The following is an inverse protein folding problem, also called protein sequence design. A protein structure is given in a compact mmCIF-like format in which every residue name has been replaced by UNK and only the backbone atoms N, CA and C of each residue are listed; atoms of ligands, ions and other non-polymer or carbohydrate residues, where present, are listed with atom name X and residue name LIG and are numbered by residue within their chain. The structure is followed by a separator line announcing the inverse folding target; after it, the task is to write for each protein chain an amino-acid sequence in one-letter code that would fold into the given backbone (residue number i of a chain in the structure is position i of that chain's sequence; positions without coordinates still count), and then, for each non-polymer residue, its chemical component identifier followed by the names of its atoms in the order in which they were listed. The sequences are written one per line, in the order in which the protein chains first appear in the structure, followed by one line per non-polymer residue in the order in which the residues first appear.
data_IF_370497343739
#
_entry.id   IF_370497343739
#
_cell.length_a   1.000
_cell.length_b   1.000
_cell.length_c   1.000
_cell.angle_alpha   90.00
_cell.angle_beta   90.00
_cell.angle_gamma   90.00
#
_symmetry.space_group_name_H-M   'P 1'
#
loop_
_entity.id
_entity.type
_entity.pdbx_description
1 polymer ?
#
# COMPACT_ATOMS: atom_id res chain seq x y z
N UNK A 1 44.98 -23.58 -12.32
CA UNK A 1 43.75 -22.28 -12.24
C UNK A 1 42.67 -23.55 -10.87
N UNK A 2 42.93 -22.80 -9.95
CA UNK A 2 42.12 -23.61 -8.95
C UNK A 2 40.45 -23.36 -9.42
N UNK A 3 39.77 -24.39 -9.32
CA UNK A 3 38.03 -24.53 -9.62
C UNK A 3 37.30 -23.90 -8.36
N UNK A 4 38.06 -23.75 -7.38
CA UNK A 4 37.56 -23.75 -6.00
C UNK A 4 37.21 -21.64 -6.05
N UNK A 5 37.83 -21.27 -6.73
CA UNK A 5 37.47 -19.83 -6.79
C UNK A 5 36.62 -19.32 -7.26
N UNK A 6 35.67 -20.04 -8.35
CA UNK A 6 35.28 -19.23 -9.44
C UNK A 6 33.77 -18.76 -8.94
N UNK A 7 33.28 -19.58 -7.55
CA UNK A 7 32.18 -19.19 -6.51
C UNK A 7 31.81 -18.68 -5.34
N UNK A 8 33.52 -18.24 -5.28
CA UNK A 8 33.65 -17.91 -3.42
C UNK A 8 33.36 -16.56 -3.66
N UNK A 9 32.17 -16.18 -3.28
CA UNK A 9 31.17 -14.72 -2.21
C UNK A 9 31.19 -14.38 -1.27
N UNK A 10 32.40 -15.13 -0.41
CA UNK A 10 31.88 -15.05 0.97
C UNK A 10 32.55 -13.54 1.82
N UNK A 11 31.67 -12.90 2.58
CA UNK A 11 32.08 -11.69 2.71
C UNK A 11 31.68 -10.24 2.16
N UNK A 12 31.50 -10.72 0.51
CA UNK A 12 30.95 -9.59 -0.27
C UNK A 12 29.91 -8.73 -0.18
N UNK A 13 30.36 -7.46 -0.73
CA UNK A 13 28.98 -6.61 -0.36
C UNK A 13 28.28 -6.89 -1.87
N UNK A 14 27.01 -7.63 -2.00
CA UNK A 14 26.20 -8.03 -3.13
C UNK A 14 25.13 -7.45 -3.56
N UNK A 15 25.09 -6.15 -2.52
CA UNK A 15 23.11 -6.15 -2.34
C UNK A 15 22.79 -5.58 -4.07
N UNK A 16 21.23 -5.43 -4.14
CA UNK A 16 20.49 -5.23 -5.39
C UNK A 16 21.32 -6.27 -6.66
N UNK A 17 22.20 -6.86 -6.82
CA UNK A 17 22.44 -8.23 -7.54
C UNK A 17 21.78 -8.80 -8.49
N UNK A 18 22.03 -8.64 -9.64
CA UNK A 18 21.20 -9.97 -10.12
C UNK A 18 21.99 -11.25 -10.90
N UNK A 19 21.16 -12.39 -9.98
CA UNK A 19 21.93 -13.63 -10.05
C UNK A 19 21.24 -14.70 -10.73
N UNK A 20 20.21 -14.11 -11.15
CA UNK A 20 18.38 -14.93 -11.91
C UNK A 20 19.20 -15.65 -12.84
N UNK A 21 18.87 -17.15 -13.03
CA UNK A 21 18.89 -18.11 -13.60
C UNK A 21 20.12 -18.66 -14.04
N UNK A 22 21.23 -17.88 -13.05
CA UNK A 22 22.83 -18.58 -12.67
C UNK A 22 22.50 -20.13 -12.27
N UNK A 23 24.18 -20.39 -12.80
CA UNK A 23 24.56 -21.90 -12.09
C UNK A 23 25.38 -21.43 -11.13
N UNK A 24 24.87 -21.67 -9.92
CA UNK A 24 25.60 -21.11 -8.76
C UNK A 24 25.55 -22.50 -7.42
N UNK A 25 25.76 -23.55 -8.12
CA UNK A 25 25.78 -24.77 -7.49
C UNK A 25 26.92 -24.92 -6.43
N UNK A 26 27.22 -25.05 -4.83
CA UNK A 26 28.10 -24.84 -4.23
C UNK A 26 28.79 -23.49 -3.53
N UNK A 27 27.92 -22.65 -4.64
CA UNK A 27 28.89 -21.29 -4.10
C UNK A 27 28.62 -20.82 -2.59
N UNK A 28 29.98 -20.41 -1.89
CA UNK A 28 29.82 -19.79 -1.02
C UNK A 28 29.40 -18.46 -0.05
N UNK A 29 28.57 -18.38 -0.15
CA UNK A 29 27.41 -16.67 0.49
C UNK A 29 28.23 -16.65 1.59
N UNK A 30 28.58 -17.22 2.23
CA UNK A 30 29.05 -16.74 3.82
C UNK A 30 29.71 -15.73 4.07
N UNK A 31 28.50 -14.97 5.46
CA UNK A 31 29.20 -13.38 5.60
C UNK A 31 28.34 -12.72 4.55
N UNK A 32 27.93 -13.25 3.52
CA UNK A 32 28.15 -12.35 2.14
C UNK A 32 26.64 -11.02 2.58
N UNK A 33 26.62 -9.94 2.22
CA UNK A 33 25.47 -9.07 1.97
C UNK A 33 24.88 -9.49 0.72
N UNK A 34 23.90 -9.93 0.73
CA UNK A 34 22.74 -10.27 -0.25
C UNK A 34 21.47 -9.80 -0.18
N UNK A 35 21.54 -8.54 0.43
CA UNK A 35 20.05 -7.52 0.58
C UNK A 35 19.59 -7.50 -0.49
N UNK A 36 18.26 -7.71 -1.64
CA UNK A 36 17.81 -6.63 -2.27
C UNK A 36 18.53 -7.92 -3.92
N UNK A 37 19.20 -9.31 -3.46
CA UNK A 37 19.55 -9.75 -4.48
C UNK A 37 18.38 -10.14 -4.94
N UNK A 38 18.57 -10.75 -6.62
CA UNK A 38 17.18 -11.57 -7.24
C UNK A 38 18.16 -13.07 -7.84
N UNK A 39 18.01 -13.86 -7.11
CA UNK A 39 18.40 -15.25 -7.54
C UNK A 39 17.09 -16.27 -8.09
N UNK A 40 16.01 -15.47 -8.34
CA UNK A 40 14.94 -15.83 -9.26
C UNK A 40 15.71 -17.41 -9.66
N UNK A 41 14.95 -18.63 -10.41
CA UNK A 41 15.40 -19.16 -10.94
C UNK A 41 17.31 -19.88 -11.15
N UNK A 42 17.69 -19.47 -10.10
CA UNK A 42 19.22 -20.01 -9.58
C UNK A 42 19.38 -21.23 -9.34
N UNK A 43 19.86 -21.88 -9.93
CA UNK A 43 20.43 -23.17 -8.88
C UNK A 43 22.01 -22.99 -8.13
N UNK A 44 21.48 -23.04 -6.93
CA UNK A 44 22.33 -23.06 -5.65
C UNK A 44 22.19 -24.09 -4.65
N UNK A 45 22.56 -25.23 -5.56
CA UNK A 45 22.48 -26.64 -4.81
C UNK A 45 23.39 -26.45 -4.07
N UNK A 46 23.24 -27.15 -2.52
CA UNK A 46 24.83 -26.64 -1.96
C UNK A 46 25.40 -25.76 -1.28
N UNK A 47 24.81 -24.64 -1.87
CA UNK A 47 25.24 -23.55 -1.60
C UNK A 47 25.50 -23.02 -0.06
N UNK A 48 26.22 -22.07 0.15
CA UNK A 48 26.38 -21.49 1.76
C UNK A 48 25.84 -20.19 1.98
N UNK A 49 25.14 -20.17 2.70
CA UNK A 49 24.51 -18.85 2.97
C UNK A 49 24.52 -18.50 4.39
N UNK A 50 25.17 -19.09 5.03
CA UNK A 50 25.41 -19.01 6.93
C UNK A 50 26.18 -17.51 7.31
N UNK A 51 25.28 -17.18 8.04
CA UNK A 51 25.74 -15.70 8.28
C UNK A 51 25.49 -14.26 7.18
N UNK A 52 25.21 -15.10 6.04
CA UNK A 52 24.60 -14.28 4.35
C UNK A 52 23.66 -12.96 5.66
N UNK A 53 24.00 -11.95 5.06
CA UNK A 53 22.73 -10.50 4.99
C UNK A 53 21.49 -10.93 4.39
N UNK A 54 20.35 -11.23 4.89
CA UNK A 54 19.29 -11.48 3.88
C UNK A 54 18.15 -10.87 3.95
N UNK A 55 17.47 -9.70 2.73
CA UNK A 55 16.05 -9.23 3.32
C UNK A 55 16.36 -8.04 2.50
N UNK A 56 15.94 -6.63 2.94
CA UNK A 56 15.37 -5.63 2.20
C UNK A 56 16.51 -5.14 1.86
N UNK A 57 17.30 -4.28 0.72
CA UNK A 57 18.23 -3.81 0.99
C UNK A 57 18.16 -1.93 1.09
N UNK A 58 18.94 -1.41 1.49
CA UNK A 58 18.33 0.29 2.00
C UNK A 58 17.94 0.64 0.70
N UNK A 59 18.44 0.80 -0.36
CA UNK A 59 18.02 0.98 -1.62
C UNK A 59 16.61 0.97 -2.17
N UNK A 60 16.47 -0.92 -2.09
CA UNK A 60 15.14 -0.99 -2.16
C UNK A 60 13.70 -0.63 -0.90
N UNK A 61 14.43 -0.29 0.07
CA UNK A 61 13.51 0.60 1.03
C UNK A 61 13.31 1.77 1.02
N UNK A 62 14.59 2.63 0.53
CA UNK A 62 14.09 3.98 0.12
C UNK A 62 13.06 4.13 -1.17
N UNK A 63 13.40 3.22 -2.09
CA UNK A 63 12.21 3.30 -3.60
C UNK A 63 11.02 2.65 -3.68
N UNK A 64 10.68 1.87 -2.25
CA UNK A 64 9.81 1.46 -1.71
C UNK A 64 8.86 3.03 -1.17
N UNK A 65 9.62 3.56 -0.17
CA UNK A 65 9.22 4.55 0.72
C UNK A 65 8.57 5.79 0.02
N UNK A 66 9.78 6.18 -0.88
CA UNK A 66 9.53 7.24 -1.86
C UNK A 66 7.93 6.87 -2.72
N UNK A 67 8.01 5.83 -3.71
CA UNK A 67 6.86 5.68 -3.90
C UNK A 67 5.79 4.89 -3.31
N UNK A 68 5.63 4.96 -1.77
CA UNK A 68 4.26 5.12 -1.26
C UNK A 68 4.26 6.51 -1.00
N UNK A 69 5.20 7.67 -0.68
CA UNK A 69 5.13 8.83 -0.39
C UNK A 69 4.22 9.43 -1.47
N UNK A 70 5.40 9.27 -2.54
CA UNK A 70 4.47 9.59 -3.81
C UNK A 70 2.75 9.64 -4.30
N UNK A 71 2.39 8.61 -3.67
CA UNK A 71 1.29 7.69 -3.66
C UNK A 71 0.47 8.87 -2.85
N UNK A 72 1.13 8.80 -1.33
CA UNK A 72 0.05 9.58 -0.43
C UNK A 72 0.05 11.17 -0.81
N UNK A 73 0.77 11.83 -1.64
CA UNK A 73 0.88 13.21 -1.74
C UNK A 73 0.06 13.62 -3.28
N UNK A 74 -0.13 12.38 -4.14
CA UNK A 74 -1.30 12.39 -4.89
C UNK A 74 -2.79 11.99 -4.70
N UNK A 75 -2.38 11.26 -3.96
CA UNK A 75 -4.48 10.28 -3.56
C UNK A 75 -4.10 12.22 -2.13
N UNK A 76 -3.32 12.68 -1.46
CA UNK A 76 -3.44 13.80 -0.43
C UNK A 76 -4.10 15.15 -1.28
N UNK A 77 -3.66 15.48 -2.68
CA UNK A 77 -3.74 16.92 -3.24
C UNK A 77 -5.46 16.24 -3.70
N UNK A 78 -5.97 14.98 -4.19
CA UNK A 78 -7.27 14.69 -4.60
C UNK A 78 -8.11 14.84 -3.59
N UNK A 79 -7.83 14.59 -2.45
CA UNK A 79 -9.07 14.89 -1.54
C UNK A 79 -9.21 15.90 -0.93
N UNK A 80 -7.78 16.93 -0.64
CA UNK A 80 -7.90 17.73 -0.47
C UNK A 80 -9.14 18.83 -1.28
N UNK A 81 -8.52 19.06 -2.63
CA UNK A 81 -9.36 19.45 -3.40
C UNK A 81 -10.80 19.23 -3.69
N UNK A 82 -11.30 18.00 -3.65
CA UNK A 82 -12.25 17.21 -3.54
C UNK A 82 -13.64 17.54 -1.85
N UNK A 83 -12.48 17.95 -1.02
CA UNK A 83 -12.79 18.15 0.34
C UNK A 83 -13.04 19.78 0.31
N UNK A 84 -12.43 20.21 -0.30
CA UNK A 84 -12.55 21.57 0.11
C UNK A 84 -14.00 21.86 -1.24
N UNK A 85 -13.91 21.46 -2.82
CA UNK A 85 -14.68 21.85 -2.84
C UNK A 85 -16.66 21.11 -2.82
N UNK A 86 -16.84 20.57 -1.43
CA UNK A 86 -17.72 20.60 -0.86
C UNK A 86 -18.08 21.63 0.42
N UNK A 87 -17.09 22.42 0.46
CA UNK A 87 -17.58 23.51 1.62
C UNK A 87 -18.14 24.49 0.70
N UNK A 88 -19.45 25.01 0.84
CA UNK A 88 -20.36 26.00 0.39
C UNK A 88 -21.70 25.02 -0.95
N UNK A 89 -21.44 23.73 -0.53
CA UNK A 89 -22.57 23.60 -1.20
C UNK A 89 -23.48 23.83 -0.26
N UNK A 90 -25.28 23.29 -1.24
CA UNK A 90 -26.26 23.96 -0.31
C UNK A 90 -26.89 22.80 -0.31
N UNK A 91 -27.97 21.79 0.34
CA UNK A 91 -28.55 20.81 0.66
C UNK A 91 -29.92 21.61 -0.92
N UNK A 92 -29.61 20.48 -1.89
CA UNK A 92 -30.74 20.60 -2.73
C UNK A 92 -30.27 20.74 -3.51
N UNK A 93 -28.93 21.21 -3.83
CA UNK A 93 -28.33 21.53 -5.27
C UNK A 93 -28.18 20.45 -6.28
N UNK A 94 -27.28 20.76 -7.67
CA UNK A 94 -27.46 19.57 -8.09
C UNK A 94 -26.12 18.57 -7.97
N UNK A 95 -25.12 19.65 -7.14
CA UNK A 95 -24.24 18.92 -7.11
C UNK A 95 -24.45 18.26 -4.98
N UNK A 96 -25.28 18.30 -4.84
CA UNK A 96 -25.35 17.46 -3.47
C UNK A 96 -25.45 16.11 -3.04
N UNK A 97 -25.77 15.55 -4.29
CA UNK A 97 -25.26 13.92 -4.22
C UNK A 97 -24.18 13.61 -4.02
N UNK A 98 -23.13 14.15 -4.83
CA UNK A 98 -21.38 14.12 -5.30
C UNK A 98 -21.11 14.35 -3.69
N UNK A 99 -21.49 15.34 -2.93
CA UNK A 99 -21.37 15.64 -1.82
C UNK A 99 -21.61 14.33 -0.65
N UNK A 100 -22.95 13.78 -0.79
CA UNK A 100 -23.10 12.82 0.14
C UNK A 100 -22.54 11.35 -0.25
N UNK A 101 -22.15 10.98 -2.12
CA UNK A 101 -21.25 10.35 -2.19
C UNK A 101 -20.50 10.27 -1.64
N UNK A 102 -19.22 11.11 -1.81
CA UNK A 102 -18.07 11.62 -1.39
C UNK A 102 -18.04 11.37 0.12
N UNK A 103 -18.95 11.35 1.32
CA UNK A 103 -18.64 10.99 2.33
C UNK A 103 -18.75 9.82 2.74
N UNK A 104 -19.92 8.84 1.96
CA UNK A 104 -20.10 7.71 1.84
C UNK A 104 -19.53 6.62 1.75
N UNK A 105 -18.31 7.40 0.54
CA UNK A 105 -17.18 6.50 -0.19
C UNK A 105 -16.13 6.34 0.88
N UNK A 106 -15.69 7.88 1.45
CA UNK A 106 -14.91 7.61 2.42
C UNK A 106 -14.87 7.27 3.59
N UNK A 107 -16.11 7.16 3.95
CA UNK A 107 -17.03 6.38 5.11
C UNK A 107 -16.02 5.02 4.99
N UNK A 108 -17.00 4.34 4.11
CA UNK A 108 -17.01 3.03 3.83
C UNK A 108 -15.62 2.64 3.72
N UNK A 109 -14.86 3.50 3.03
CA UNK A 109 -13.01 2.99 2.87
C UNK A 109 -12.72 2.98 3.76
N UNK A 110 -12.96 4.18 5.35
CA UNK A 110 -12.13 4.27 6.43
C UNK A 110 -12.49 2.74 7.43
N UNK A 111 -13.77 2.53 6.93
CA UNK A 111 -14.34 1.17 7.81
C UNK A 111 -13.78 -0.01 6.91
N UNK A 112 -13.95 0.31 5.70
CA UNK A 112 -13.30 -1.45 5.22
C UNK A 112 -11.70 -1.29 5.59
N UNK A 113 -11.10 -0.36 5.47
CA UNK A 113 -9.63 -0.13 5.90
C UNK A 113 -9.62 -0.77 6.94
N UNK A 114 -10.02 0.03 8.19
CA UNK A 114 -10.05 -0.53 9.46
C UNK A 114 -10.21 -2.12 9.77
N UNK A 115 -11.43 -2.99 9.21
CA UNK A 115 -12.05 -4.29 9.29
C UNK A 115 -10.61 -5.06 9.24
N UNK A 116 -10.00 -4.65 7.89
CA UNK A 116 -9.03 -5.57 6.77
C UNK A 116 -7.69 -5.51 7.69
N UNK A 117 -7.70 -4.39 8.55
CA UNK A 117 -6.34 -4.77 9.77
C UNK A 117 -6.36 -5.52 11.07
N UNK A 118 -7.92 -5.35 11.34
CA UNK A 118 -7.97 -6.02 12.31
C UNK A 118 -8.21 -7.92 12.79
N UNK A 119 -8.31 -7.88 11.48
CA UNK A 119 -8.85 -9.30 11.21
C UNK A 119 -6.98 -10.06 10.88
N UNK A 120 -6.63 -11.66 10.66
CA UNK A 120 -5.90 -11.98 10.22
C UNK A 120 -5.58 -12.00 9.42
N UNK A 121 -4.54 -12.59 8.63
CA UNK A 121 -3.85 -12.13 7.06
C UNK A 121 -5.32 -13.46 6.37
N UNK A 122 -5.69 -14.53 7.09
CA UNK A 122 -5.89 -15.71 6.69
C UNK A 122 -7.43 -15.76 6.41
N UNK A 123 -7.78 -14.90 7.08
CA UNK A 123 -9.14 -14.73 7.11
C UNK A 123 -10.01 -14.11 5.90
N UNK A 124 -11.22 -14.33 5.29
CA UNK A 124 -11.46 -14.30 3.98
C UNK A 124 -12.42 -12.51 4.37
N UNK A 125 -12.97 -12.40 5.37
CA UNK A 125 -13.05 -11.11 5.91
C UNK A 125 -11.89 -10.28 5.77
N UNK A 126 -11.19 -10.02 6.35
CA UNK A 126 -10.02 -9.12 6.28
C UNK A 126 -9.63 -8.98 4.36
N UNK A 127 -9.32 -9.79 3.92
CA UNK A 127 -9.36 -9.84 2.33
C UNK A 127 -10.22 -8.69 1.82
N UNK A 128 -11.48 -9.42 1.82
CA UNK A 128 -13.38 -8.69 1.18
C UNK A 128 -12.65 -7.21 1.63
N UNK A 129 -12.23 -6.82 2.36
CA UNK A 129 -12.50 -5.45 3.38
C UNK A 129 -11.21 -4.71 2.98
N UNK A 130 -10.09 -5.73 2.21
CA UNK A 130 -9.00 -4.86 1.67
C UNK A 130 -9.26 -4.34 0.65
N UNK A 131 -9.90 -5.32 -0.45
CA UNK A 131 -10.19 -5.17 -1.64
C UNK A 131 -11.45 -4.06 -1.46
N UNK A 132 -12.47 -4.25 -1.08
CA UNK A 132 -13.43 -2.91 -0.95
C UNK A 132 -13.08 -1.21 -0.76
N UNK A 133 -12.08 -1.41 -0.12
CA UNK A 133 -11.30 0.07 0.33
C UNK A 133 -10.04 0.25 -0.69
N UNK A 134 -10.11 -0.89 -1.46
CA UNK A 134 -8.84 -0.16 -2.71
C UNK A 134 -9.78 0.10 -4.06
N UNK A 135 -10.83 -0.39 -4.27
CA UNK A 135 -11.70 -0.08 -4.91
C UNK A 135 -12.34 1.51 -4.71
N UNK A 136 -12.87 1.38 -3.43
CA UNK A 136 -13.63 2.64 -3.04
C UNK A 136 -12.60 3.97 -3.54
N UNK A 137 -11.09 3.51 -3.08
CA UNK A 137 -10.01 4.75 -3.41
C UNK A 137 -9.60 4.75 -4.87
N UNK A 138 -9.59 3.45 -5.87
CA UNK A 138 -10.07 3.43 -6.91
C UNK A 138 -10.44 4.89 -7.79
N UNK A 139 -11.69 4.16 -7.21
CA UNK A 139 -13.15 5.23 -7.70
C UNK A 139 -12.99 6.41 -7.53
N UNK A 140 -12.51 6.91 -6.20
CA UNK A 140 -12.32 8.30 -5.91
C UNK A 140 -11.59 9.25 -6.82
N UNK A 141 -10.19 8.35 -6.97
CA UNK A 141 -8.74 8.99 -7.66
C UNK A 141 -9.37 8.87 -9.47
N UNK A 142 -10.08 7.91 -9.85
CA UNK A 142 -11.00 7.82 -11.33
C UNK A 142 -12.10 8.86 -11.41
N UNK A 143 -12.93 9.17 -10.44
CA UNK A 143 -14.01 10.00 -10.18
C UNK A 143 -13.39 12.01 -10.37
N UNK A 144 -12.50 12.06 -9.94
CA UNK A 144 -11.69 13.18 -9.59
C UNK A 144 -11.04 13.52 -10.95
N UNK A 145 -9.81 12.86 -11.40
CA UNK A 145 -9.40 12.88 -12.85
C UNK A 145 -9.50 12.63 -14.06
N UNK A 146 -11.32 11.77 -13.99
CA UNK A 146 -12.11 12.17 -15.22
C UNK A 146 -12.78 13.28 -15.50
N UNK A 147 -12.93 13.56 -13.91
CA UNK A 147 -13.94 15.20 -13.54
C UNK A 147 -13.49 16.43 -14.43
N UNK A 148 -11.51 15.90 -13.80
CA UNK A 148 -11.04 17.82 -14.25
C UNK A 148 -10.62 17.42 -15.73
N UNK A 149 -10.15 16.10 -16.44
CA UNK A 149 -9.96 16.08 -17.58
C UNK A 149 -11.01 16.65 -18.56
N UNK A 150 -12.12 16.19 -18.48
CA UNK A 150 -13.74 16.46 -19.15
C UNK A 150 -14.12 18.28 -18.97
N UNK A 151 -13.21 18.88 -17.94
CA UNK A 151 -13.95 19.99 -17.63
C UNK A 151 -15.06 20.37 -16.71
N UNK A 152 -14.90 19.09 -15.70
CA UNK A 152 -16.12 18.91 -14.41
C UNK A 152 -17.58 18.16 -15.76
N UNK A 153 -17.52 17.24 -16.21
CA UNK A 153 -18.69 16.56 -16.73
C UNK A 153 -19.26 15.88 -16.17
N UNK A 154 -20.29 15.76 -15.82
CA UNK A 154 -20.42 14.38 -14.79
C UNK A 154 -20.95 13.17 -15.45
N UNK A 155 -20.88 13.25 -16.56
CA UNK A 155 -21.14 11.66 -16.91
C UNK A 155 -19.79 11.01 -17.05
N UNK A 156 -18.82 11.78 -17.65
CA UNK A 156 -17.35 11.25 -17.56
C UNK A 156 -16.70 11.23 -16.11
N UNK A 157 -17.29 12.21 -15.44
CA UNK A 157 -16.71 11.96 -13.75
C UNK A 157 -17.18 10.32 -13.15
N UNK A 158 -18.16 9.85 -13.73
CA UNK A 158 -19.09 8.80 -13.04
C UNK A 158 -18.48 7.71 -13.88
N UNK A 159 -18.25 7.80 -15.18
CA UNK A 159 -17.52 6.80 -15.87
C UNK A 159 -16.31 6.40 -15.65
N UNK A 160 -14.91 7.68 -14.68
CA UNK A 160 -13.86 7.48 -14.33
C UNK A 160 -13.80 6.90 -13.21
N UNK A 161 -15.08 7.15 -12.17
CA UNK A 161 -15.30 6.32 -11.08
C UNK A 161 -15.25 4.48 -11.43
N UNK A 162 -15.79 4.42 -12.18
CA UNK A 162 -16.65 2.69 -12.57
C UNK A 162 -15.30 2.25 -13.23
N UNK A 163 -14.40 3.00 -13.71
CA UNK A 163 -13.20 2.23 -14.54
C UNK A 163 -11.93 2.08 -13.09
N UNK A 164 -12.07 3.77 -12.24
CA UNK A 164 -11.00 3.46 -11.68
C UNK A 164 -11.01 2.19 -10.20
N UNK A 165 -12.40 2.42 -10.26
CA UNK A 165 -12.81 1.21 -9.17
C UNK A 165 -12.78 -0.64 -9.90
N UNK A 166 -13.05 -0.40 -11.00
CA UNK A 166 -12.82 -1.78 -11.66
C UNK A 166 -10.92 -2.00 -12.07
N UNK A 167 -10.35 -1.18 -12.40
CA UNK A 167 -8.79 -1.16 -12.81
C UNK A 167 -7.95 -1.79 -10.90
N UNK A 168 -8.58 -0.84 -9.71
CA UNK A 168 -7.90 -1.08 -8.40
C UNK A 168 -8.41 -2.63 -8.30
N UNK A 169 -9.51 -3.26 -8.79
CA UNK A 169 -10.05 -4.20 -8.38
C UNK A 169 -9.35 -5.48 -8.93
N UNK A 170 -8.89 -4.98 -9.44
CA UNK A 170 -8.10 -5.96 -11.11
C UNK A 170 -6.43 -5.98 -10.13
N UNK A 171 -5.92 -4.78 -10.15
CA UNK A 171 -5.07 -4.45 -9.03
C UNK A 171 -4.81 -5.39 -7.72
N UNK A 172 -5.90 -5.15 -7.10
CA UNK A 172 -5.89 -5.63 -5.65
C UNK A 172 -6.15 -7.53 -5.71
N UNK A 173 -7.19 -7.65 -6.64
CA UNK A 173 -7.01 -9.56 -7.24
C UNK A 173 -5.87 -10.13 -7.84
N UNK A 174 -5.21 -9.39 -8.82
CA UNK A 174 -4.44 -9.81 -9.74
C UNK A 174 -2.83 -9.89 -9.49
N UNK A 175 -2.35 -8.76 -9.15
CA UNK A 175 -1.27 -8.14 -9.52
C UNK A 175 -0.52 -8.39 -7.53
N UNK A 176 0.37 -9.26 -8.11
CA UNK A 176 0.84 -9.96 -6.79
C UNK A 176 2.32 -9.20 -6.17
N UNK A 177 2.24 -7.90 -7.47
CA UNK A 177 3.66 -6.84 -7.33
C UNK A 177 3.86 -6.11 -5.85
N UNK A 178 4.86 -6.39 -5.12
CA UNK A 178 4.85 -5.43 -3.93
C UNK A 178 4.62 -4.05 -3.63
N UNK A 179 4.77 -4.03 -5.12
CA UNK A 179 4.63 -2.00 -5.34
C UNK A 179 3.33 -1.57 -5.17
N UNK A 180 2.11 -2.61 -5.58
CA UNK A 180 0.59 -2.88 -5.74
C UNK A 180 -0.03 -2.76 -4.60
N UNK A 181 0.96 -4.02 -3.44
CA UNK A 181 0.45 -4.17 -2.23
C UNK A 181 0.48 -2.94 -1.74
N UNK A 182 2.03 -1.99 -1.55
CA UNK A 182 2.41 -0.86 -0.71
C UNK A 182 1.38 0.38 -1.50
N UNK A 183 0.88 0.39 -2.80
CA UNK A 183 0.35 1.51 -3.11
C UNK A 183 -1.17 1.58 -2.72
N UNK A 184 -1.73 0.31 -2.43
CA UNK A 184 -3.52 -0.03 -1.96
C UNK A 184 -2.91 0.69 -0.69
N UNK A 185 -2.39 -0.10 -0.12
CA UNK A 185 -2.28 0.50 1.41
C UNK A 185 -1.66 1.82 1.81
N UNK A 186 -0.69 2.52 1.00
CA UNK A 186 -0.98 4.32 1.02
C UNK A 186 -2.11 5.01 0.30
N UNK A 187 -2.83 4.68 -0.86
CA UNK A 187 -4.28 4.68 -1.05
C UNK A 187 -5.06 5.33 0.38
N UNK A 188 -5.48 3.61 0.68
CA UNK A 188 -6.42 3.90 1.53
C UNK A 188 -5.98 4.39 2.91
N UNK A 189 -5.13 4.67 3.58
CA UNK A 189 -4.53 5.22 4.80
C UNK A 189 -5.19 6.94 4.26
N UNK A 190 -4.60 7.42 3.28
CA UNK A 190 -4.79 8.86 2.67
C UNK A 190 -6.25 8.89 2.52
N UNK A 191 -6.91 8.27 2.09
CA UNK A 191 -8.86 8.07 2.17
C UNK A 191 -9.32 8.33 3.31
N UNK A 192 -9.03 7.31 4.69
CA UNK A 192 -9.27 7.54 5.65
C UNK A 192 -8.80 8.24 6.60
N UNK A 193 -7.68 9.08 6.16
CA UNK A 193 -7.40 10.48 6.93
C UNK A 193 -8.49 11.92 6.02
N UNK A 194 -8.53 11.89 5.06
CA UNK A 194 -9.24 12.54 4.11
C UNK A 194 -11.27 12.16 4.86
N UNK A 195 -11.13 11.33 5.36
CA UNK A 195 -12.79 11.10 6.24
C UNK A 195 -12.41 11.53 7.64
N UNK A 196 -11.81 11.41 8.06
CA UNK A 196 -10.95 12.64 9.05
C UNK A 196 -11.40 13.71 9.00
N UNK A 197 -11.02 14.49 8.21
CA UNK A 197 -10.93 15.72 7.66
C UNK A 197 -12.25 16.93 7.30
N UNK A 198 -12.69 15.31 6.73
CA UNK A 198 -14.21 15.85 6.30
C UNK A 198 -15.07 15.73 7.43
N UNK A 199 -15.21 14.59 8.19
CA UNK A 199 -16.43 14.55 9.70
C UNK A 199 -15.69 15.81 10.27
N UNK A 200 -14.38 16.12 10.47
CA UNK A 200 -14.15 17.26 11.25
C UNK A 200 -14.50 18.89 10.95
N UNK A 201 -14.34 18.98 9.48
CA UNK A 201 -14.95 19.75 8.81
C UNK A 201 -16.62 20.10 9.20
N UNK A 202 -17.39 19.32 9.17
CA UNK A 202 -18.82 19.16 9.43
C UNK A 202 -18.89 19.45 10.88
N UNK A 203 -17.95 18.87 11.59
CA UNK A 203 -18.14 18.74 13.13
C UNK A 203 -18.03 20.18 14.03
N UNK A 204 -17.01 20.93 12.46
CA UNK A 204 -16.80 22.47 13.19
C UNK A 204 -18.13 23.27 12.57
N UNK A 205 -19.08 22.99 11.52
CA UNK A 205 -19.51 23.88 10.71
C UNK A 205 -21.34 24.06 11.70
N UNK A 206 -21.63 22.39 12.18
CA UNK A 206 -22.47 22.05 13.09
C UNK A 206 -22.66 22.96 14.12
N UNK A 207 -21.48 23.00 14.90
CA UNK A 207 -20.64 23.91 16.18
C UNK A 207 -21.13 24.81 16.04
N UNK A 208 -20.54 26.01 14.86
CA UNK A 208 -21.08 26.99 14.56
C UNK A 208 -22.25 27.66 14.48
N UNK A 209 -23.46 26.69 13.72
CA UNK A 209 -24.66 27.06 13.98
C UNK A 209 -25.35 26.58 15.35
N UNK A 210 -24.82 26.99 16.31
CA UNK A 210 -25.32 26.19 17.56
C UNK A 210 -26.03 25.00 17.64
N UNK A 211 -25.76 24.08 16.92
CA UNK A 211 -26.11 22.60 16.74
C UNK A 211 -25.63 22.10 17.61
N UNK A 212 -25.20 22.10 18.61
CA UNK A 212 -24.60 21.09 19.51
C UNK A 212 -24.20 20.06 20.01
N UNK A 213 -25.35 18.84 20.11
CA UNK A 213 -26.11 17.97 19.79
C UNK A 213 -25.09 17.23 18.58
N UNK A 214 -25.92 17.58 17.50
CA UNK A 214 -24.94 16.46 16.02
C UNK A 214 -23.44 17.49 16.13
N UNK A 215 -23.22 18.44 16.36
CA UNK A 215 -21.75 18.89 16.41
C UNK A 215 -20.99 17.61 17.18
N UNK A 216 -21.19 17.90 18.29
CA UNK A 216 -20.15 16.63 19.39
C UNK A 216 -20.35 15.37 18.72
N UNK A 217 -21.76 14.68 18.30
CA UNK A 217 -21.57 13.27 17.71
C UNK A 217 -20.40 13.43 16.10
N UNK A 218 -20.79 14.61 15.28
CA UNK A 218 -19.79 14.56 14.44
C UNK A 218 -18.33 14.63 14.72
N UNK A 219 -18.32 15.80 16.69
CA UNK A 219 -17.19 15.42 16.66
C UNK A 219 -16.16 14.03 16.81
N UNK A 220 -16.75 13.65 17.51
CA UNK A 220 -16.62 12.25 17.79
C UNK A 220 -16.03 10.95 16.99
N UNK A 221 -16.53 11.10 15.48
CA UNK A 221 -16.19 10.49 14.31
C UNK A 221 -14.16 10.67 13.79
N UNK A 222 -14.30 12.05 14.23
CA UNK A 222 -12.63 12.21 13.45
C UNK A 222 -11.61 11.75 14.13
N UNK A 223 -12.09 11.76 15.78
CA UNK A 223 -11.22 10.74 16.51
C UNK A 223 -11.03 9.73 16.49
N UNK A 224 -12.22 8.85 15.64
CA UNK A 224 -11.65 7.18 15.95
C UNK A 224 -11.39 6.89 13.97
N UNK A 225 -11.42 8.33 13.40
CA UNK A 225 -10.53 8.05 11.88
C UNK A 225 -9.00 8.61 12.21
N UNK A 226 -8.72 9.12 13.25
CA UNK A 226 -7.58 9.60 13.28
C UNK A 226 -6.79 8.47 14.08
N UNK A 227 -7.31 7.63 14.75
CA UNK A 227 -6.89 6.37 15.60
C UNK A 227 -6.64 5.51 14.23
N UNK A 228 -7.93 5.12 13.26
CA UNK A 228 -7.90 4.20 11.98
C UNK A 228 -6.23 4.86 11.16
N UNK A 229 -6.17 5.94 10.96
CA UNK A 229 -5.08 6.75 9.65
C UNK A 229 -3.68 6.23 10.77
N UNK A 230 -3.71 6.58 11.97
CA UNK A 230 -2.27 5.87 12.68
C UNK A 230 -1.81 4.38 12.41
N UNK A 231 -3.06 3.32 12.67
CA UNK A 231 -3.01 2.09 12.30
C UNK A 231 -3.06 2.03 10.83
N UNK A 232 -3.26 2.67 10.15
CA UNK A 232 -3.18 2.94 8.65
C UNK A 232 -1.69 2.84 7.94
N UNK A 233 -0.87 3.97 8.57
CA UNK A 233 0.52 4.47 8.48
C UNK A 233 1.35 3.43 8.68
N UNK A 234 1.34 3.21 10.56
CA UNK A 234 2.26 1.84 10.88
C UNK A 234 1.84 0.47 9.74
N UNK A 235 0.79 0.01 9.01
CA UNK A 235 0.85 -0.63 8.21
C UNK A 235 1.88 -0.62 6.79
N UNK A 236 1.51 0.74 6.40
CA UNK A 236 2.88 1.26 5.12
C UNK A 236 3.97 0.76 5.74
N UNK A 237 4.88 1.15 7.06
CA UNK A 237 5.58 0.88 6.94
C UNK A 237 5.82 -0.81 7.62
N UNK A 238 5.05 -1.47 7.86
CA UNK A 238 4.96 -2.91 8.15
C UNK A 238 5.13 -3.52 6.57
N UNK A 239 4.59 -3.16 5.53
CA UNK A 239 4.59 -3.75 4.17
C UNK A 239 6.03 -3.38 3.52
N UNK A 240 6.09 -2.27 3.83
CA UNK A 240 8.05 -1.38 3.51
C UNK A 240 8.91 -2.91 3.96
N UNK A 241 8.57 -3.22 5.38
CA UNK A 241 9.80 -4.09 5.94
C UNK A 241 9.32 -5.67 5.45
N UNK A 242 8.28 -5.83 5.10
CA UNK A 242 8.02 -7.44 4.79
C UNK A 242 7.81 -7.58 3.44
N UNK A 243 8.38 -6.29 2.62
CA UNK A 243 8.56 -6.72 1.41
C UNK A 243 9.85 -7.73 1.26
N UNK A 244 9.41 -8.67 -0.05
CA UNK A 244 10.63 -9.88 -0.22
C UNK A 244 12.01 -9.02 -0.57
N UNK A 245 13.07 -8.61 0.11
CA UNK A 245 14.41 -8.09 -0.51
C UNK A 245 15.07 -8.65 -1.39
N UNK A 246 15.20 -9.98 -0.81
CA UNK A 246 16.11 -10.51 -1.43
C UNK A 246 15.03 -12.19 -2.08
N UNK A 247 15.15 -12.04 -3.27
CA UNK A 247 14.04 -13.21 -3.68
C UNK A 247 14.53 -14.31 -4.25
N UNK A 248 14.40 -15.77 -3.50
CA UNK A 248 14.64 -17.03 -4.54
C UNK A 248 13.80 -17.91 -5.11
N UNK A 249 12.23 -17.11 -5.78
CA UNK A 249 11.49 -17.67 -6.65
C UNK A 249 11.79 -18.44 -7.18
N UNK A 250 11.54 -20.01 -7.45
CA UNK A 250 12.21 -20.85 -8.48
C UNK A 250 13.51 -20.82 -8.31
N UNK A 251 14.28 -20.88 -7.16
CA UNK A 251 16.02 -21.27 -7.24
C UNK A 251 15.64 -22.72 -6.47
N UNK A 252 16.73 -23.35 -7.29
CA UNK A 252 17.08 -24.93 -6.54
C UNK A 252 17.95 -24.30 -5.64
N UNK A 253 17.71 -24.96 -3.69
CA UNK A 253 17.94 -24.71 -3.14
C UNK A 253 18.20 -26.24 -2.17
N UNK A 254 18.25 -27.07 -3.05
CA UNK A 254 18.54 -28.40 -2.24
C UNK A 254 20.03 -27.93 -1.63
N UNK A 255 19.66 -28.90 -0.28
CA UNK A 255 20.97 -28.59 -0.23
C UNK A 255 21.39 -27.62 0.65
N UNK A 256 20.88 -26.61 0.45
CA UNK A 256 21.62 -25.06 0.57
C UNK A 256 21.58 -25.08 2.31
N UNK A 257 22.81 -24.32 3.05
CA UNK A 257 23.14 -24.10 4.23
C UNK A 257 22.39 -22.66 4.59
N UNK A 258 21.53 -22.62 5.12
CA UNK A 258 20.91 -21.08 5.86
C UNK A 258 21.51 -20.89 7.78
N UNK A 259 21.47 -20.03 8.45
CA UNK A 259 21.62 -19.84 9.55
C UNK A 259 20.10 -20.19 9.96
N UNK A 260 20.34 -20.75 11.36
CA UNK A 260 18.71 -21.36 12.06
C UNK A 260 17.71 -19.84 12.40
N UNK A 261 18.32 -19.13 12.12
CA UNK A 261 17.55 -17.89 12.74
C UNK A 261 16.78 -17.20 11.25
N UNK A 262 17.36 -17.81 10.03
CA UNK A 262 17.03 -16.82 8.86
C UNK A 262 15.05 -17.63 8.22
N UNK A 263 14.85 -18.63 8.89
CA UNK A 263 13.87 -19.42 8.42
C UNK A 263 12.41 -18.94 8.70
N UNK A 264 12.53 -17.87 9.34
CA UNK A 264 11.07 -17.76 9.95
C UNK A 264 10.70 -16.19 9.25
N UNK A 265 10.85 -15.80 8.40
CA UNK A 265 10.01 -14.43 7.95
C UNK A 265 9.88 -14.99 6.50
#
# INVERSE_FOLDING_TARGET
MNYSDVNNFSNQVLCNRSFRGQVLNGADFGGADVRGCNFRNAQLEGANFIGAKIGLSGRQFAVLSAGAIAICVIVGDVLTRLILGTQGQVPGSRSWPFVLLLYGVLGAAGIAGAIARTQPPTSKVGRLAGTISAILSGALLGFFYAGTATKNNSQAALAGMAIGGVLMFFVSSRMRHQFAKIAIVAARSVATYGGAFLFSATASAFLSTQKLFLGTCFALLPLLYFWFSFVSFSAIVREIANAEGTSFTGANLSGAKFDRTDILH
#
